data_IF_632407175513
#
_entry.id   IF_632407175513
#
_cell.length_a   1.000
_cell.length_b   1.000
_cell.length_c   1.000
_cell.angle_alpha   90.00
_cell.angle_beta   90.00
_cell.angle_gamma   90.00
#
_symmetry.space_group_name_H-M   'P 1'
#
loop_
_entity.id
_entity.type
_entity.pdbx_description
1 polymer ?
#
# COMPACT_ATOMS: atom_id res chain seq x y z
N UNK A 1 -59.36 -28.54 7.31
CA UNK A 1 -59.43 -28.30 8.69
C UNK A 1 -58.86 -27.06 9.14
N UNK A 2 -59.62 -26.87 10.25
CA UNK A 2 -59.34 -24.98 10.27
C UNK A 2 -58.72 -25.19 12.06
N UNK A 3 -57.23 -24.41 12.16
CA UNK A 3 -56.80 -23.69 13.45
C UNK A 3 -56.43 -22.63 13.74
N UNK A 4 -56.98 -21.84 13.82
CA UNK A 4 -57.00 -20.30 14.23
C UNK A 4 -57.05 -19.98 15.45
N UNK A 5 -55.56 -19.82 16.28
CA UNK A 5 -55.52 -19.35 17.62
C UNK A 5 -54.05 -18.68 17.65
N UNK A 6 -53.49 -17.45 18.54
CA UNK A 6 -54.28 -16.48 18.95
C UNK A 6 -53.53 -15.12 18.48
N UNK A 7 -54.00 -14.18 19.11
CA UNK A 7 -53.13 -12.69 18.89
C UNK A 7 -53.12 -12.54 20.69
N UNK A 8 -51.94 -11.81 20.59
CA UNK A 8 -51.51 -11.21 22.13
C UNK A 8 -50.75 -9.81 22.03
N UNK A 9 -50.86 -9.13 23.31
CA UNK A 9 -50.78 -7.19 22.60
C UNK A 9 -49.55 -7.44 23.21
N UNK A 10 -48.70 -5.68 22.84
CA UNK A 10 -47.64 -5.26 22.90
C UNK A 10 -47.36 -4.92 24.57
N UNK A 11 -46.42 -4.49 24.88
CA UNK A 11 -45.89 -4.18 25.80
C UNK A 11 -44.27 -2.95 25.45
N UNK A 12 -44.35 -1.85 25.85
CA UNK A 12 -44.08 -0.74 25.43
C UNK A 12 -43.39 -0.36 26.50
N UNK A 13 -41.82 -0.77 26.73
CA UNK A 13 -41.18 0.24 27.81
C UNK A 13 -40.04 1.40 27.21
N UNK A 14 -39.96 2.58 27.85
CA UNK A 14 -39.37 3.64 27.42
C UNK A 14 -38.61 4.86 29.01
N UNK A 15 -37.88 5.14 28.12
CA UNK A 15 -37.08 6.07 29.26
C UNK A 15 -36.02 5.07 30.69
N UNK A 16 -35.22 5.34 30.62
CA UNK A 16 -34.05 7.11 30.06
C UNK A 16 -32.54 6.10 30.27
N UNK A 17 -31.24 7.21 30.55
CA UNK A 17 -31.08 8.82 30.39
C UNK A 17 -30.10 8.96 29.69
N UNK A 18 -29.64 10.53 29.25
CA UNK A 18 -28.24 10.77 28.89
C UNK A 18 -27.66 11.12 29.86
N UNK A 19 -26.04 11.07 30.11
CA UNK A 19 -24.96 11.66 30.66
C UNK A 19 -23.96 11.67 29.42
N UNK A 20 -23.77 13.35 29.58
CA UNK A 20 -22.61 13.79 28.72
C UNK A 20 -21.89 14.89 30.11
N UNK A 21 -20.59 14.60 29.96
CA UNK A 21 -19.73 15.19 30.97
C UNK A 21 -18.32 15.66 30.07
N UNK A 22 -18.95 16.73 29.61
CA UNK A 22 -17.54 17.91 28.85
C UNK A 22 -16.33 18.18 29.95
N UNK A 23 -15.47 18.51 28.89
CA UNK A 23 -14.40 19.46 28.65
C UNK A 23 -13.42 20.17 29.72
N UNK A 24 -11.97 19.90 29.73
CA UNK A 24 -11.05 21.08 30.18
C UNK A 24 -9.73 20.24 29.28
N UNK A 25 -9.26 20.93 28.31
CA UNK A 25 -7.80 21.19 28.09
C UNK A 25 -7.13 21.54 28.85
N UNK A 26 -5.77 20.92 28.81
CA UNK A 26 -4.06 21.60 29.28
C UNK A 26 -2.89 21.67 28.31
N UNK A 27 -2.96 22.58 27.74
CA UNK A 27 -1.46 22.60 27.09
C UNK A 27 -0.36 23.94 28.03
N UNK A 28 0.69 23.09 28.27
CA UNK A 28 2.10 23.40 29.22
C UNK A 28 3.07 22.52 28.85
N UNK A 29 4.31 23.41 28.81
CA UNK A 29 5.29 22.79 28.62
C UNK A 29 6.34 23.47 29.63
N UNK A 30 7.21 22.66 30.42
CA UNK A 30 8.05 22.29 31.44
C UNK A 30 7.86 22.50 32.88
N UNK A 31 8.80 22.77 34.17
CA UNK A 31 9.86 22.38 33.72
C UNK A 31 10.20 21.12 34.78
N UNK A 32 11.41 21.00 34.89
CA UNK A 32 12.39 19.71 35.25
C UNK A 32 12.27 19.80 37.22
N UNK A 33 12.22 18.76 37.82
CA UNK A 33 13.27 18.73 39.19
C UNK A 33 13.54 17.26 38.97
N UNK A 34 14.91 17.06 39.86
CA UNK A 34 15.77 15.85 39.40
C UNK A 34 15.68 14.95 40.19
N UNK A 35 16.20 13.47 39.77
CA UNK A 35 16.82 12.71 40.95
C UNK A 35 17.66 11.73 39.77
N UNK A 36 18.91 12.07 40.36
CA UNK A 36 19.81 11.35 39.73
C UNK A 36 20.27 9.97 40.26
N UNK A 37 20.69 8.88 39.57
CA UNK A 37 21.72 7.99 39.91
C UNK A 37 21.87 6.81 38.96
N UNK A 38 22.51 7.17 37.95
CA UNK A 38 22.99 5.35 37.13
C UNK A 38 23.76 5.72 35.88
N UNK A 39 25.01 6.15 35.71
CA UNK A 39 25.70 6.39 34.62
C UNK A 39 25.89 5.17 34.49
N UNK A 40 26.26 5.09 32.64
CA UNK A 40 27.09 4.00 31.97
C UNK A 40 26.80 4.20 30.53
N UNK A 41 28.03 5.19 29.80
CA UNK A 41 28.09 5.37 28.40
C UNK A 41 29.26 6.24 28.35
N UNK A 42 30.16 6.30 27.11
CA UNK A 42 30.39 5.05 25.94
C UNK A 42 31.96 4.31 26.52
N UNK A 43 31.56 3.40 25.58
CA UNK A 43 33.87 2.99 25.33
C UNK A 43 33.56 2.97 23.53
N UNK A 44 33.74 3.79 23.39
CA UNK A 44 34.39 4.14 21.60
C UNK A 44 35.97 3.50 21.33
N UNK A 45 36.31 2.40 20.98
CA UNK A 45 37.67 2.09 20.69
C UNK A 45 37.72 2.45 18.92
N UNK A 46 39.08 3.48 18.95
CA UNK A 46 39.62 3.75 18.35
C UNK A 46 40.60 2.43 17.85
N UNK A 47 40.93 2.36 16.76
CA UNK A 47 42.08 1.55 15.75
C UNK A 47 42.26 2.08 14.34
N UNK A 48 43.37 2.76 13.85
CA UNK A 48 43.74 2.77 12.85
C UNK A 48 45.19 1.58 12.74
N UNK A 49 45.89 1.38 11.89
CA UNK A 49 46.03 1.87 10.28
C UNK A 49 46.74 0.84 9.63
N UNK A 50 46.63 0.65 7.91
CA UNK A 50 47.38 0.49 7.42
C UNK A 50 47.21 0.33 5.62
N UNK A 51 47.65 0.79 4.69
CA UNK A 51 49.10 1.25 4.19
C UNK A 51 49.02 0.96 2.76
N UNK A 52 49.01 2.08 1.54
CA UNK A 52 49.87 1.31 0.35
C UNK A 52 48.79 2.17 -0.61
N UNK A 53 49.34 3.08 -1.90
CA UNK A 53 50.81 2.89 -2.11
C UNK A 53 50.71 1.59 -3.20
N UNK A 54 50.72 1.70 -5.03
CA UNK A 54 51.20 2.88 -5.87
C UNK A 54 50.49 2.32 -7.55
N UNK A 55 50.28 3.46 -8.43
CA UNK A 55 50.51 4.64 -8.82
C UNK A 55 49.40 5.14 -9.98
N UNK A 56 49.66 6.13 -10.59
CA UNK A 56 49.44 6.68 -11.89
C UNK A 56 50.09 6.26 -12.55
N UNK A 57 50.05 6.17 -14.60
CA UNK A 57 49.45 7.71 -14.86
C UNK A 57 48.37 7.79 -15.89
N UNK A 58 48.04 9.09 -16.28
CA UNK A 58 48.39 9.84 -17.28
C UNK A 58 48.32 9.42 -18.96
N UNK A 59 47.97 9.94 -20.04
CA UNK A 59 47.94 11.16 -20.37
C UNK A 59 46.91 11.84 -21.29
N UNK A 60 46.45 12.97 -21.79
CA UNK A 60 46.19 13.99 -22.65
C UNK A 60 44.96 13.00 -24.00
N UNK A 61 44.31 14.09 -24.35
CA UNK A 61 44.38 15.23 -24.78
C UNK A 61 43.17 16.24 -24.74
N UNK A 62 43.33 17.29 -25.00
CA UNK A 62 42.58 18.84 -25.00
C UNK A 62 41.66 18.60 -26.73
N UNK A 63 40.82 19.53 -26.49
CA UNK A 63 40.64 20.61 -28.03
C UNK A 63 39.54 21.20 -27.43
N UNK A 64 39.73 22.98 -27.71
CA UNK A 64 38.20 23.86 -27.20
C UNK A 64 37.78 24.08 -28.75
N UNK A 65 36.06 24.56 -28.70
CA UNK A 65 36.21 25.42 -29.06
C UNK A 65 34.85 26.26 -28.87
N UNK A 66 34.63 27.81 -29.53
CA UNK A 66 33.65 28.94 -29.16
C UNK A 66 32.56 28.92 -29.95
N UNK A 67 31.62 29.74 -29.43
CA UNK A 67 30.59 30.43 -30.19
C UNK A 67 29.03 30.31 -30.80
N UNK A 68 27.92 31.16 -30.16
CA UNK A 68 27.26 31.88 -30.53
C UNK A 68 25.92 31.60 -31.21
N UNK A 69 24.93 32.74 -30.34
CA UNK A 69 23.79 32.86 -31.58
C UNK A 69 22.66 32.55 -32.08
N UNK A 70 21.60 32.91 -32.10
CA UNK A 70 20.67 33.78 -31.59
C UNK A 70 19.24 33.85 -31.78
N UNK A 71 18.14 34.48 -30.75
CA UNK A 71 16.84 34.58 -31.76
C UNK A 71 16.09 33.70 -31.99
N UNK A 72 14.41 33.95 -31.44
CA UNK A 72 14.05 33.37 -32.55
C UNK A 72 11.96 33.06 -31.77
N UNK A 73 11.66 34.35 -30.93
CA UNK A 73 9.89 34.84 -31.43
C UNK A 73 9.01 33.97 -30.03
N UNK A 74 7.90 34.62 -29.54
CA UNK A 74 7.21 33.98 -29.22
C UNK A 74 5.79 33.57 -29.90
N UNK A 75 5.05 32.78 -29.99
CA UNK A 75 3.22 32.51 -29.89
C UNK A 75 3.08 31.27 -29.90
N UNK A 76 1.59 30.75 -28.44
CA UNK A 76 0.72 31.20 -28.01
C UNK A 76 -0.55 30.43 -27.68
N UNK A 77 0.04 29.99 -26.46
CA UNK A 77 -1.41 29.52 -26.17
C UNK A 77 -2.67 28.09 -26.72
N UNK A 78 -2.45 26.42 -26.48
CA UNK A 78 -3.78 26.00 -25.84
C UNK A 78 -4.03 25.75 -24.87
N UNK A 79 -4.61 25.73 -23.83
CA UNK A 79 -4.54 25.21 -22.38
C UNK A 79 -5.31 23.90 -22.31
N UNK A 80 -5.10 22.66 -21.52
CA UNK A 80 -6.06 21.69 -20.75
C UNK A 80 -5.43 20.05 -20.82
N UNK A 81 -5.21 20.65 -19.33
CA UNK A 81 -5.17 19.02 -18.61
C UNK A 81 -4.61 19.62 -17.16
N UNK A 82 -5.55 19.45 -16.12
CA UNK A 82 -5.90 19.51 -14.82
C UNK A 82 -5.58 18.39 -14.32
N UNK A 83 -4.83 17.28 -13.94
CA UNK A 83 -4.46 15.80 -13.05
C UNK A 83 -3.35 15.63 -12.91
N UNK A 84 -1.83 16.23 -12.08
CA UNK A 84 -0.87 16.09 -11.90
C UNK A 84 -0.98 15.51 -10.30
N UNK A 85 -1.29 14.79 -9.90
CA UNK A 85 -0.92 13.80 -8.57
C UNK A 85 0.39 13.17 -8.19
N UNK A 86 1.71 14.71 -8.07
CA UNK A 86 3.03 15.00 -8.05
C UNK A 86 3.38 14.15 -6.73
N UNK A 87 3.79 13.15 -6.21
CA UNK A 87 4.53 12.81 -5.12
C UNK A 87 5.52 11.64 -5.44
N UNK A 88 7.20 11.93 -5.79
CA UNK A 88 7.81 11.01 -5.99
C UNK A 88 8.39 11.08 -6.96
N UNK A 89 9.30 11.75 -7.48
CA UNK A 89 10.34 11.52 -8.73
C UNK A 89 10.83 10.40 -8.61
N UNK A 90 10.91 9.35 -9.17
CA UNK A 90 11.49 7.97 -9.77
C UNK A 90 11.68 8.14 -11.25
N UNK A 91 12.74 8.74 -11.65
CA UNK A 91 13.10 9.17 -12.76
C UNK A 91 14.06 8.36 -13.51
N UNK A 92 13.36 7.49 -14.63
CA UNK A 92 13.75 7.01 -15.15
C UNK A 92 12.52 5.64 -15.78
N UNK A 93 11.05 5.31 -14.67
CA UNK A 93 10.16 4.47 -15.55
C UNK A 93 8.93 5.53 -15.74
N UNK A 94 7.55 5.33 -16.34
CA UNK A 94 7.10 5.86 -16.95
C UNK A 94 5.77 6.39 -16.15
N UNK A 95 4.72 6.60 -16.05
CA UNK A 95 3.38 7.03 -15.21
C UNK A 95 3.43 6.07 -14.28
N UNK A 96 2.63 5.92 -13.51
CA UNK A 96 2.82 5.12 -12.28
C UNK A 96 1.40 4.98 -12.34
N UNK A 97 1.01 3.29 -12.07
CA UNK A 97 -0.21 2.92 -12.27
C UNK A 97 -1.04 3.52 -11.00
N UNK A 98 -2.40 4.30 -11.68
CA UNK A 98 -3.32 4.23 -10.22
C UNK A 98 -4.26 3.57 -10.14
N UNK A 99 -5.52 3.11 -9.27
CA UNK A 99 -5.92 1.94 -8.98
C UNK A 99 -7.12 2.50 -10.08
N UNK A 100 -7.17 3.17 -10.48
CA UNK A 100 -8.31 3.56 -11.84
C UNK A 100 -7.72 3.24 -12.75
N UNK A 101 -6.34 3.14 -13.17
CA UNK A 101 -6.11 2.84 -14.26
C UNK A 101 -5.91 1.24 -14.69
N UNK A 102 -6.39 0.17 -13.60
CA UNK A 102 -6.37 -0.89 -13.65
C UNK A 102 -7.48 -2.01 -13.39
N UNK A 103 -8.01 -2.97 -14.00
CA UNK A 103 -8.89 -3.72 -14.14
C UNK A 103 -8.42 -5.05 -13.18
N UNK A 104 -9.20 -5.12 -11.97
CA UNK A 104 -9.02 -6.21 -10.85
C UNK A 104 -10.04 -7.10 -10.89
N UNK A 105 -9.48 -8.53 -10.96
CA UNK A 105 -10.09 -9.47 -10.30
C UNK A 105 -9.54 -10.30 -9.04
N UNK A 106 -10.25 -10.61 -8.29
CA UNK A 106 -10.30 -11.62 -7.66
C UNK A 106 -10.80 -13.02 -7.48
N UNK A 107 -9.76 -13.90 -7.23
CA UNK A 107 -9.99 -15.67 -7.73
C UNK A 107 -9.71 -16.53 -6.33
N UNK A 108 -10.13 -17.61 -6.03
CA UNK A 108 -10.37 -18.82 -4.79
C UNK A 108 -8.75 -19.63 -5.87
N UNK A 109 -7.60 -19.20 -5.28
CA UNK A 109 -6.92 -20.71 -5.40
C UNK A 109 -7.07 -21.83 -3.77
N UNK A 110 -6.88 -23.21 -4.49
CA UNK A 110 -6.96 -24.02 -3.32
C UNK A 110 -5.67 -24.91 -3.46
N UNK A 111 -4.45 -24.71 -4.48
CA UNK A 111 -3.67 -25.61 -4.03
C UNK A 111 -2.21 -24.93 -4.73
N UNK A 112 -0.70 -25.12 -3.87
CA UNK A 112 -0.86 -25.63 -2.94
C UNK A 112 -0.89 -25.30 -1.73
N UNK A 113 -1.50 -24.04 -1.81
CA UNK A 113 -2.00 -23.24 -0.02
C UNK A 113 -2.83 -22.20 -0.63
N UNK A 114 -4.14 -22.51 0.27
CA UNK A 114 -5.23 -21.77 -0.17
C UNK A 114 -5.28 -20.28 0.17
N UNK A 115 -5.78 -19.83 -1.22
CA UNK A 115 -5.37 -18.11 -0.93
C UNK A 115 -6.27 -17.36 -2.28
N UNK A 116 -6.53 -16.06 -2.05
CA UNK A 116 -7.06 -15.59 -2.88
C UNK A 116 -6.07 -14.90 -3.80
N UNK A 117 -6.02 -15.09 -5.10
CA UNK A 117 -5.44 -14.12 -6.38
C UNK A 117 -6.12 -13.03 -6.61
N UNK A 118 -5.14 -12.22 -6.10
CA UNK A 118 -5.63 -11.04 -6.84
C UNK A 118 -4.92 -10.66 -8.18
N UNK A 119 -5.36 -10.53 -8.98
CA UNK A 119 -4.88 -10.39 -10.43
C UNK A 119 -5.39 -8.94 -10.92
N UNK A 120 -4.30 -7.98 -11.70
CA UNK A 120 -4.38 -6.68 -12.00
C UNK A 120 -3.69 -6.53 -13.23
N UNK A 121 -4.33 -5.90 -14.21
CA UNK A 121 -4.34 -5.83 -15.97
C UNK A 121 -4.20 -3.83 -15.93
N UNK A 122 -3.42 -3.84 -16.77
CA UNK A 122 -3.40 -1.96 -17.53
C UNK A 122 -4.90 -2.00 -18.19
N UNK A 123 -5.73 -1.22 -18.00
CA UNK A 123 -7.09 -1.24 -18.66
C UNK A 123 -6.84 -0.81 -20.52
N UNK A 124 -7.25 -1.00 -21.30
CA UNK A 124 -7.43 -0.51 -23.13
C UNK A 124 -6.77 0.65 -23.34
N UNK A 125 -5.55 0.95 -23.80
CA UNK A 125 -4.73 1.92 -23.78
C UNK A 125 -4.13 2.59 -23.07
N UNK A 126 -4.38 1.86 -22.26
CA UNK A 126 -3.20 2.03 -20.78
C UNK A 126 -1.43 1.50 -21.06
N UNK A 127 -0.95 2.24 -20.85
CA UNK A 127 0.63 1.61 -20.09
C UNK A 127 0.99 2.38 -18.85
N UNK A 128 1.76 2.11 -17.73
CA UNK A 128 2.02 2.04 -16.49
C UNK A 128 2.75 1.59 -15.84
N UNK A 129 3.42 1.56 -14.53
CA UNK A 129 4.26 1.09 -13.87
C UNK A 129 3.88 1.03 -12.45
N UNK A 130 3.33 -0.49 -12.12
CA UNK A 130 3.32 -0.58 -10.41
C UNK A 130 4.73 -0.89 -10.17
N UNK A 131 4.67 0.38 -9.22
CA UNK A 131 5.92 0.34 -8.21
C UNK A 131 6.30 -0.81 -7.56
N UNK A 132 7.03 -1.49 -7.20
CA UNK A 132 7.51 -3.08 -6.68
C UNK A 132 7.27 -2.36 -5.36
N UNK A 133 6.17 -2.24 -4.64
CA UNK A 133 5.71 -2.61 -2.89
C UNK A 133 4.37 -3.48 -3.02
N UNK A 134 4.17 -3.36 -1.98
CA UNK A 134 2.28 -4.40 -1.62
C UNK A 134 1.30 -3.38 -1.66
N UNK A 135 0.18 -3.97 -2.76
CA UNK A 135 -0.68 -3.28 -3.10
C UNK A 135 -1.49 -2.98 -1.14
N UNK A 136 -1.72 -1.75 -1.03
CA UNK A 136 -3.15 -1.57 0.26
C UNK A 136 -4.43 -2.51 -0.13
N UNK A 137 -4.70 -3.51 0.57
CA UNK A 137 -5.68 -4.17 0.23
C UNK A 137 -6.64 -4.30 2.17
N UNK A 138 -7.99 -3.98 2.29
CA UNK A 138 -8.36 -3.89 3.34
C UNK A 138 -9.54 -5.02 3.22
N UNK A 139 -10.67 -5.27 4.41
CA UNK A 139 -11.80 -5.56 4.40
C UNK A 139 -12.19 -4.42 5.69
N UNK A 140 -13.54 -3.49 4.61
CA UNK A 140 -14.27 -2.89 5.57
C UNK A 140 -13.17 -1.74 5.98
N UNK A 141 -13.42 -1.07 6.97
CA UNK A 141 -13.38 0.43 7.58
C UNK A 141 -12.38 0.36 8.24
N UNK A 142 -12.69 -1.14 9.42
CA UNK A 142 -11.81 -1.13 10.72
C UNK A 142 -10.54 -1.50 10.19
N UNK A 143 -9.36 -1.31 11.34
CA UNK A 143 -7.84 -1.34 11.07
C UNK A 143 -7.52 -3.05 11.22
N UNK A 144 -8.82 -4.13 11.63
CA UNK A 144 -8.55 -5.06 11.64
C UNK A 144 -8.87 -6.23 10.53
N UNK A 145 -8.89 -5.70 9.85
CA UNK A 145 -9.33 -6.03 8.82
C UNK A 145 -8.79 -5.38 7.28
N UNK A 146 -7.33 -4.54 7.78
CA UNK A 146 -6.59 -3.71 6.56
C UNK A 146 -5.59 -5.33 6.66
N UNK A 147 -4.82 -5.56 5.50
CA UNK A 147 -4.02 -6.76 5.01
C UNK A 147 -2.38 -6.04 5.57
N UNK A 148 -2.22 -7.04 6.07
CA UNK A 148 -0.24 -6.92 6.69
C UNK A 148 0.39 -7.20 5.52
N UNK A 149 1.45 -6.22 5.02
CA UNK A 149 2.53 -6.98 4.02
C UNK A 149 3.28 -8.12 4.55
N UNK A 150 3.46 -9.26 3.50
CA UNK A 150 4.19 -10.22 3.02
C UNK A 150 5.20 -10.52 2.23
N UNK A 151 6.56 -11.37 2.40
CA UNK A 151 6.98 -11.32 1.57
C UNK A 151 8.27 -10.45 1.12
N UNK A 152 9.38 -10.59 0.73
CA UNK A 152 10.06 -9.56 -0.01
C UNK A 152 9.55 -9.15 -1.46
N UNK A 153 10.20 -7.66 -1.36
CA UNK A 153 9.34 -7.08 -3.12
C UNK A 153 10.24 -8.01 -4.00
N UNK A 154 9.89 -7.41 -5.28
CA UNK A 154 10.72 -6.90 -6.16
C UNK A 154 11.33 -5.62 -6.34
N UNK A 155 12.97 -5.97 -7.07
CA UNK A 155 13.66 -4.27 -7.20
C UNK A 155 13.42 -3.76 -8.35
N UNK A 156 12.33 -4.42 -9.35
CA UNK A 156 12.10 -3.33 -10.47
C UNK A 156 10.34 -3.27 -10.80
N UNK A 157 10.15 -2.10 -10.87
CA UNK A 157 8.39 -1.87 -11.32
C UNK A 157 8.00 -2.50 -12.07
N UNK A 158 6.99 -3.40 -12.02
CA UNK A 158 6.43 -4.14 -13.12
C UNK A 158 5.70 -2.83 -14.22
N UNK A 159 6.01 -3.27 -15.56
CA UNK A 159 5.49 -2.91 -16.58
C UNK A 159 4.18 -3.47 -16.52
N UNK A 160 2.60 -2.86 -17.18
CA UNK A 160 1.48 -2.58 -17.34
C UNK A 160 1.12 -1.91 -18.39
N UNK A 161 0.80 -3.16 -19.82
CA UNK A 161 0.33 -2.95 -20.99
C UNK A 161 -0.11 -3.91 -21.53
N UNK A 162 -1.35 -3.38 -22.45
CA UNK A 162 -1.93 -4.92 -23.48
C UNK A 162 -2.48 -6.20 -22.15
N UNK A 163 -1.54 -7.16 -22.29
CA UNK A 163 -2.00 -8.18 -22.08
C UNK A 163 -0.95 -8.69 -21.28
N UNK A 164 0.05 -8.30 -20.55
CA UNK A 164 0.47 -7.52 -19.14
C UNK A 164 -0.16 -7.78 -18.09
N UNK A 165 0.07 -8.72 -16.92
CA UNK A 165 -0.60 -9.22 -15.59
C UNK A 165 0.72 -8.43 -14.53
N UNK A 166 -0.51 -8.36 -13.15
CA UNK A 166 0.44 -8.73 -11.91
C UNK A 166 -0.20 -9.48 -11.07
N UNK A 167 0.30 -9.61 -10.46
CA UNK A 167 -0.48 -10.93 -9.30
C UNK A 167 0.08 -9.71 -7.93
N UNK A 168 -1.04 -10.46 -6.88
CA UNK A 168 -0.82 -10.60 -5.70
C UNK A 168 -1.78 -11.60 -4.70
N UNK A 169 -0.93 -12.52 -3.60
CA UNK A 169 -2.21 -13.24 -3.10
C UNK A 169 -2.62 -12.91 -1.71
N UNK A 170 -3.69 -13.03 -1.16
CA UNK A 170 -4.15 -12.54 -0.01
C UNK A 170 -4.85 -13.85 0.28
N UNK A 171 -4.43 -13.97 1.98
CA UNK A 171 -4.65 -14.66 2.56
C UNK A 171 -5.71 -13.87 3.46
N UNK A 172 -7.07 -14.32 4.05
CA UNK A 172 -8.09 -13.66 4.72
C UNK A 172 -8.05 -13.75 6.38
N UNK A 173 -7.57 -15.36 6.46
CA UNK A 173 -7.10 -15.60 7.93
C UNK A 173 -5.95 -16.15 8.42
N UNK A 174 -5.32 -15.54 9.68
CA UNK A 174 -4.22 -16.29 9.71
C UNK A 174 -3.90 -16.85 11.12
N UNK A 175 -5.07 -17.29 11.72
CA UNK A 175 -5.27 -17.48 12.89
C UNK A 175 -6.18 -18.61 13.10
N UNK A 176 -6.21 -19.77 13.93
CA UNK A 176 -7.05 -21.13 13.92
C UNK A 176 -8.02 -20.81 14.48
N UNK A 177 -8.47 -19.64 15.25
CA UNK A 177 -9.99 -19.47 15.56
C UNK A 177 -10.75 -18.87 15.40
N UNK A 178 -12.36 -19.49 15.71
CA UNK A 178 -13.49 -19.12 15.36
C UNK A 178 -13.91 -17.37 15.16
N UNK A 179 -12.97 -16.59 15.04
CA UNK A 179 -12.41 -15.21 14.84
C UNK A 179 -13.35 -14.80 13.78
N UNK A 180 -13.09 -13.28 13.50
CA UNK A 180 -13.24 -12.57 12.17
C UNK A 180 -14.70 -12.24 11.96
N UNK A 181 -15.42 -11.51 10.97
CA UNK A 181 -16.37 -10.85 10.54
C UNK A 181 -16.32 -11.49 8.85
N UNK A 182 -17.43 -11.84 8.27
CA UNK A 182 -17.58 -11.99 6.69
C UNK A 182 -17.91 -10.77 5.85
N UNK A 183 -17.17 -10.67 4.49
CA UNK A 183 -17.52 -9.66 3.69
C UNK A 183 -17.35 -10.22 2.53
N UNK A 184 -17.99 -9.85 1.75
CA UNK A 184 -19.00 -9.83 0.70
C UNK A 184 -17.89 -9.36 -0.70
N UNK A 185 -16.83 -7.86 -0.43
CA UNK A 185 -16.07 -7.37 -0.82
C UNK A 185 -14.49 -7.13 -0.62
N UNK A 186 -13.54 -6.64 -1.12
CA UNK A 186 -11.79 -6.30 -1.06
C UNK A 186 -12.13 -4.49 -1.77
N UNK A 187 -11.47 -3.78 -0.48
CA UNK A 187 -10.92 -2.49 -1.06
C UNK A 187 -9.65 -2.59 -1.37
N UNK A 188 -9.40 -2.42 -2.62
CA UNK A 188 -7.66 -2.94 -3.15
C UNK A 188 -7.53 -1.13 -3.47
N UNK A 189 -5.88 -0.74 -3.00
CA UNK A 189 -5.14 0.16 -4.50
C UNK A 189 -3.60 0.05 -4.50
N UNK A 190 -3.09 0.85 -5.71
CA UNK A 190 -1.62 0.25 -5.51
C UNK A 190 -0.90 0.94 -4.78
N UNK A 191 -1.49 2.16 -3.76
CA UNK A 191 -1.00 2.65 -2.72
C UNK A 191 -1.64 3.10 -1.34
N UNK A 192 -1.53 3.01 -0.31
CA UNK A 192 -2.12 3.62 1.33
C UNK A 192 -2.83 4.56 0.58
N UNK A 193 -2.29 5.70 -0.02
CA UNK A 193 -2.34 7.20 -0.55
C UNK A 193 -3.26 7.22 -1.72
N UNK A 194 -3.61 6.66 -2.18
CA UNK A 194 -4.46 6.40 -3.54
C UNK A 194 -5.68 6.76 -3.47
N UNK A 195 -6.30 7.98 -4.23
CA UNK A 195 -7.70 8.65 -3.87
C UNK A 195 -8.84 7.73 -3.64
N UNK A 196 -8.53 6.87 -4.87
CA UNK A 196 -9.62 5.71 -5.32
C UNK A 196 -9.50 4.62 -5.09
N UNK A 197 -9.37 4.18 -4.41
CA UNK A 197 -9.81 2.25 -3.73
C UNK A 197 -10.79 1.96 -4.60
N UNK A 198 -10.54 1.04 -5.59
CA UNK A 198 -11.28 -0.54 -5.82
C UNK A 198 -12.17 -1.45 -5.12
N UNK A 199 -13.39 -1.42 -5.20
CA UNK A 199 -13.97 -1.96 -4.47
C UNK A 199 -14.56 -3.31 -5.48
N UNK A 200 -13.97 -4.78 -4.81
CA UNK A 200 -13.65 -5.77 -5.69
C UNK A 200 -14.68 -7.25 -4.91
N UNK A 201 -15.78 -7.45 -6.00
CA UNK A 201 -16.45 -8.34 -5.10
C UNK A 201 -15.98 -9.70 -5.20
N UNK A 202 -15.36 -10.40 -4.19
CA UNK A 202 -15.40 -11.59 -3.57
C UNK A 202 -15.92 -13.00 -4.17
N UNK A 203 -15.02 -13.79 -4.45
CA UNK A 203 -16.31 -15.33 -5.42
C UNK A 203 -16.77 -15.93 -4.41
N UNK A 204 -17.16 -15.33 -2.80
CA UNK A 204 -17.43 -16.03 -1.64
C UNK A 204 -17.52 -15.03 -0.71
N UNK A 205 -18.23 -15.25 0.21
CA UNK A 205 -18.03 -14.40 1.70
C UNK A 205 -17.31 -14.88 2.80
N UNK A 206 -15.38 -14.69 2.53
CA UNK A 206 -14.96 -15.54 3.56
C UNK A 206 -14.88 -14.56 4.92
N UNK A 207 -14.92 -15.46 6.72
CA UNK A 207 -14.33 -14.54 7.54
C UNK A 207 -13.10 -14.25 7.60
N UNK A 208 -12.91 -13.14 7.34
CA UNK A 208 -11.76 -11.85 7.93
C UNK A 208 -11.39 -11.99 8.81
N UNK A 209 -9.85 -12.23 9.30
CA UNK A 209 -8.98 -12.04 10.39
C UNK A 209 -7.68 -11.98 10.47
N UNK A 210 -6.88 -10.73 10.71
CA UNK A 210 -5.70 -10.86 10.30
C UNK A 210 -5.37 -10.70 9.18
N UNK A 211 -5.87 -10.59 7.73
CA UNK A 211 -5.35 -10.86 6.76
C UNK A 211 -3.72 -10.16 6.67
N UNK A 212 -3.34 -11.08 5.36
CA UNK A 212 -1.93 -10.95 4.69
C UNK A 212 -2.02 -10.62 3.43
N UNK A 213 -1.15 -10.06 2.51
CA UNK A 213 -1.29 -9.67 1.12
C UNK A 213 -0.11 -9.41 0.75
N UNK A 214 0.75 -10.32 -0.40
CA UNK A 214 2.09 -10.11 -1.28
C UNK A 214 1.96 -9.18 -1.63
N UNK A 215 3.85 -8.45 -2.00
CA UNK A 215 3.83 -7.75 -2.51
C UNK A 215 3.84 -8.51 -4.68
N UNK A 216 3.21 -7.49 -5.64
CA UNK A 216 3.46 -7.79 -6.70
C UNK A 216 4.37 -8.57 -7.49
N UNK A 217 3.92 -9.21 -7.73
CA UNK A 217 4.87 -10.32 -9.23
C UNK A 217 3.94 -10.35 -10.53
N UNK A 218 5.07 -11.05 -11.55
CA UNK A 218 4.59 -11.32 -12.99
C UNK A 218 4.05 -12.67 -13.13
N UNK A 219 4.36 -13.33 -11.74
CA UNK A 219 4.61 -14.83 -11.71
C UNK A 219 3.33 -15.48 -10.70
N UNK A 220 2.45 -15.96 -10.87
CA UNK A 220 1.56 -16.60 -9.75
C UNK A 220 1.59 -17.56 -8.87
N UNK A 221 2.73 -17.89 -9.32
CA UNK A 221 3.68 -18.95 -8.07
C UNK A 221 4.38 -18.24 -7.46
N UNK A 222 4.50 -16.77 -7.47
CA UNK A 222 5.70 -16.09 -6.63
C UNK A 222 4.94 -15.41 -5.18
N UNK A 223 3.85 -15.61 -5.52
CA UNK A 223 3.14 -14.87 -4.60
C UNK A 223 2.00 -15.44 -4.22
N UNK A 224 2.66 -16.54 -3.24
CA UNK A 224 1.53 -17.53 -1.98
C UNK A 224 1.86 -16.41 -1.35
N UNK A 225 0.79 -16.31 -0.16
CA UNK A 225 0.96 -15.97 1.25
C UNK A 225 1.64 -16.22 2.45
N UNK A 226 2.39 -15.94 3.03
CA UNK A 226 2.80 -16.89 4.41
C UNK A 226 3.35 -15.79 5.15
N UNK A 227 3.04 -15.86 6.53
CA UNK A 227 4.04 -15.59 8.04
C UNK A 227 4.82 -16.56 7.51
N UNK A 228 6.06 -15.57 8.02
CA UNK A 228 7.21 -15.95 7.63
C UNK A 228 8.31 -16.36 8.79
#
# INVERSE_FOLDING_TARGET
MMRTRLTTRSARLVLAAAVMTTLAATTACGPEESSDNGAAAPSATASAAASGKSDAPADDTATESESASASGTKAAGSTGAKGGSSTGDKSGYGQSCGTNDLDFTVTWEAQPFSHYLLTAKAKSGITCYLDVNTPSVSFGSAADGVASPVGQGGEDPIKLSGSSVAYAGINVKTTDGDGGKQFEHVIIATSEDDPNPASVELPDAPTVEKPIVTNWSTKRNEVIPRVI
#
